data_IF_081038240060
#
_entry.id   IF_081038240060
#
_cell.length_a   1.000
_cell.length_b   1.000
_cell.length_c   1.000
_cell.angle_alpha   90.00
_cell.angle_beta   90.00
_cell.angle_gamma   90.00
#
_symmetry.space_group_name_H-M   'P 1'
#
loop_
_entity.id
_entity.type
_entity.pdbx_description
1 polymer ?
#
# COMPACT_ATOMS: atom_id res chain seq x y z
N UNK A 1 28.98 -42.43 7.52
CA UNK A 1 27.99 -41.55 6.85
C UNK A 1 26.59 -41.46 8.23
N UNK A 2 26.86 -40.20 9.29
CA UNK A 2 25.62 -40.44 10.02
C UNK A 2 24.32 -40.52 9.70
N UNK A 3 23.45 -41.14 9.77
CA UNK A 3 22.03 -41.08 9.47
C UNK A 3 21.50 -39.73 10.22
N UNK A 4 21.82 -39.74 11.13
CA UNK A 4 20.95 -39.02 11.91
C UNK A 4 21.21 -37.33 11.52
N UNK A 5 22.32 -36.76 11.46
CA UNK A 5 22.86 -35.37 10.80
C UNK A 5 22.18 -35.05 9.74
N UNK A 6 22.40 -36.01 8.26
CA UNK A 6 21.41 -35.77 7.30
C UNK A 6 19.75 -35.57 7.70
N UNK A 7 19.50 -36.38 8.47
CA UNK A 7 17.74 -36.24 8.59
C UNK A 7 17.69 -34.82 9.76
N UNK A 8 18.55 -34.32 10.39
CA UNK A 8 18.56 -33.23 11.14
C UNK A 8 18.57 -31.79 10.14
N UNK A 9 19.20 -32.03 9.27
CA UNK A 9 19.36 -30.74 8.64
C UNK A 9 18.49 -30.74 7.36
N UNK A 10 17.76 -31.87 6.76
CA UNK A 10 16.31 -31.89 6.13
C UNK A 10 15.25 -31.53 6.81
N UNK A 11 15.19 -31.84 8.40
CA UNK A 11 14.25 -31.16 9.39
C UNK A 11 14.20 -29.69 9.04
N UNK A 12 15.43 -29.02 9.37
CA UNK A 12 15.67 -27.28 9.34
C UNK A 12 15.26 -27.08 8.41
N UNK A 13 15.77 -27.33 6.91
CA UNK A 13 15.63 -26.85 5.85
C UNK A 13 13.87 -26.97 5.44
N UNK A 14 13.11 -27.81 5.72
CA UNK A 14 11.72 -27.55 6.05
C UNK A 14 11.16 -26.71 7.01
N UNK A 15 11.50 -26.81 7.83
CA UNK A 15 10.45 -25.99 8.76
C UNK A 15 10.97 -24.31 8.28
N UNK A 16 12.58 -24.41 7.90
CA UNK A 16 12.68 -23.20 7.13
C UNK A 16 11.70 -22.14 6.18
N UNK A 17 11.13 -23.31 5.29
CA UNK A 17 10.47 -23.34 3.77
C UNK A 17 9.24 -23.24 4.84
N UNK A 18 8.87 -23.98 5.59
CA UNK A 18 7.13 -23.33 5.79
C UNK A 18 7.47 -22.24 6.52
N UNK A 19 7.84 -21.66 7.18
CA UNK A 19 8.25 -20.02 7.58
C UNK A 19 8.34 -19.06 6.51
N UNK A 20 9.36 -19.21 5.51
CA UNK A 20 9.19 -18.36 4.23
C UNK A 20 7.82 -17.86 3.36
N UNK A 21 7.20 -18.98 3.77
CA UNK A 21 5.54 -19.28 2.96
C UNK A 21 4.40 -18.47 3.87
N UNK A 22 4.89 -18.19 5.22
CA UNK A 22 3.92 -17.52 6.00
C UNK A 22 4.64 -16.33 6.68
N UNK A 23 5.59 -15.86 6.42
CA UNK A 23 6.26 -14.62 7.17
C UNK A 23 6.22 -13.77 5.48
N UNK A 24 5.08 -12.42 6.12
CA UNK A 24 4.97 -10.85 5.56
C UNK A 24 6.38 -10.02 5.62
N UNK A 25 7.05 -10.39 6.86
CA UNK A 25 8.18 -9.27 7.05
C UNK A 25 9.75 -9.81 6.74
N UNK A 26 10.54 -9.71 6.20
CA UNK A 26 11.74 -10.25 5.89
C UNK A 26 12.57 -10.23 6.78
N UNK A 27 12.85 -9.07 7.67
CA UNK A 27 13.44 -9.19 8.50
C UNK A 27 13.11 -10.19 9.83
N UNK A 28 12.24 -10.12 9.98
CA UNK A 28 11.17 -11.06 11.44
C UNK A 28 11.71 -12.51 10.36
N UNK A 29 11.54 -12.92 9.47
CA UNK A 29 12.14 -14.19 8.79
C UNK A 29 13.09 -14.42 9.13
N UNK A 30 14.38 -13.58 8.87
CA UNK A 30 15.61 -13.61 8.29
C UNK A 30 15.82 -14.05 10.17
N UNK A 31 15.45 -13.76 11.03
CA UNK A 31 15.85 -13.87 12.34
C UNK A 31 15.30 -14.89 12.84
N UNK A 32 14.19 -15.91 12.47
CA UNK A 32 13.22 -16.84 12.95
C UNK A 32 14.54 -17.94 12.08
N UNK A 33 15.03 -17.66 11.54
CA UNK A 33 15.60 -18.66 10.64
C UNK A 33 16.97 -18.82 11.39
N UNK A 34 17.92 -17.50 11.64
CA UNK A 34 18.74 -17.69 12.58
C UNK A 34 18.18 -18.12 13.96
N UNK A 35 17.56 -18.35 14.32
CA UNK A 35 16.93 -18.68 15.57
C UNK A 35 17.24 -20.61 15.23
N UNK A 36 16.32 -20.87 14.69
CA UNK A 36 16.34 -21.93 14.19
C UNK A 36 17.85 -22.85 14.41
N UNK A 37 18.30 -22.07 13.32
CA UNK A 37 20.00 -22.58 13.27
C UNK A 37 20.49 -22.71 14.42
N UNK A 38 20.23 -21.55 15.72
CA UNK A 38 21.10 -21.97 16.40
C UNK A 38 20.81 -23.06 17.23
N UNK A 39 19.12 -23.30 17.33
CA UNK A 39 19.09 -24.11 18.13
C UNK A 39 18.80 -25.51 17.73
N UNK A 40 18.82 -26.18 16.44
CA UNK A 40 19.01 -27.28 15.59
C UNK A 40 20.49 -27.81 15.66
N UNK A 41 21.46 -26.57 15.07
CA UNK A 41 22.69 -27.22 15.09
C UNK A 41 23.51 -26.13 16.13
N UNK A 42 23.84 -26.26 17.29
CA UNK A 42 24.27 -25.89 17.89
C UNK A 42 25.56 -24.77 17.92
N UNK A 43 24.52 -23.58 16.96
CA UNK A 43 25.51 -22.73 16.57
C UNK A 43 24.88 -21.48 17.55
N UNK A 44 26.27 -21.16 18.56
CA UNK A 44 25.58 -20.11 19.49
C UNK A 44 25.49 -18.60 18.96
N UNK A 45 25.50 -18.64 17.69
CA UNK A 45 25.99 -16.70 17.05
C UNK A 45 25.41 -17.34 15.76
N UNK A 46 24.69 -16.75 14.94
CA UNK A 46 24.55 -16.73 13.29
C UNK A 46 24.26 -15.03 13.44
N UNK A 47 24.63 -14.50 11.80
CA UNK A 47 24.64 -13.59 11.45
C UNK A 47 24.26 -13.10 9.72
N UNK A 48 23.45 -12.44 9.46
CA UNK A 48 23.24 -12.25 8.05
C UNK A 48 23.60 -10.67 7.66
N UNK A 49 24.77 -10.29 6.86
CA UNK A 49 25.26 -9.37 6.48
C UNK A 49 24.65 -8.89 5.24
N UNK A 50 24.21 -8.04 5.14
CA UNK A 50 23.74 -7.88 3.39
C UNK A 50 24.39 -6.08 3.35
N UNK A 51 25.10 -6.08 1.99
CA UNK A 51 25.37 -4.91 1.51
C UNK A 51 24.22 -3.97 1.41
N UNK A 52 25.06 -2.63 1.43
CA UNK A 52 24.45 -1.40 2.03
C UNK A 52 23.95 -0.65 0.63
N UNK A 53 23.21 -0.67 -0.21
CA UNK A 53 22.40 0.03 -0.90
C UNK A 53 24.26 0.62 -2.56
N UNK A 54 23.84 1.79 -2.24
CA UNK A 54 25.29 2.08 -2.89
C UNK A 54 26.59 2.72 -2.47
N UNK A 55 26.90 1.81 -1.21
CA UNK A 55 27.89 2.23 -0.34
C UNK A 55 28.62 1.07 -0.41
N UNK A 56 30.00 0.80 -0.19
CA UNK A 56 30.85 -0.15 -0.60
C UNK A 56 31.13 -0.84 1.10
N UNK A 57 30.18 -1.03 1.80
CA UNK A 57 29.89 -1.55 2.89
C UNK A 57 28.69 -2.50 3.44
N UNK A 58 29.03 -3.75 3.73
CA UNK A 58 28.00 -4.66 4.15
C UNK A 58 27.45 -4.15 5.88
N UNK A 59 26.87 -4.57 6.20
CA UNK A 59 25.90 -4.45 7.88
C UNK A 59 24.70 -5.82 7.86
N UNK A 60 25.30 -5.81 9.43
CA UNK A 60 24.37 -6.62 9.92
C UNK A 60 23.09 -6.77 9.87
N UNK A 61 22.16 -7.33 9.21
CA UNK A 61 20.76 -7.00 8.71
C UNK A 61 19.96 -7.97 9.84
N UNK A 62 20.30 -9.27 10.12
CA UNK A 62 19.56 -10.00 11.30
C UNK A 62 20.66 -11.17 11.91
N UNK A 63 20.46 -11.09 13.60
CA UNK A 63 21.49 -11.51 14.15
C UNK A 63 20.78 -12.22 15.25
N UNK A 64 21.35 -13.75 15.54
CA UNK A 64 20.68 -14.20 16.90
C UNK A 64 21.82 -14.51 17.70
N UNK A 65 21.65 -14.37 19.14
CA UNK A 65 22.65 -14.07 19.61
C UNK A 65 23.50 -13.32 20.00
N UNK A 66 23.08 -12.03 19.57
CA UNK A 66 23.79 -10.71 19.40
C UNK A 66 22.76 -9.73 20.34
N UNK A 67 23.58 -8.54 21.26
CA UNK A 67 22.78 -7.50 21.04
C UNK A 67 22.66 -6.33 20.27
N UNK A 68 21.58 -5.50 20.52
CA UNK A 68 21.36 -4.12 19.67
C UNK A 68 22.38 -3.71 19.35
N UNK A 69 23.37 -3.24 20.46
CA UNK A 69 24.07 -2.04 20.33
C UNK A 69 25.68 -2.88 19.75
N UNK A 70 25.51 -4.42 20.00
CA UNK A 70 26.84 -4.88 18.82
C UNK A 70 25.93 -4.94 17.63
N UNK A 71 24.96 -5.35 17.65
CA UNK A 71 24.75 -5.70 15.77
C UNK A 71 24.63 -4.04 15.09
N UNK A 72 24.56 -3.37 15.75
CA UNK A 72 24.73 -2.04 14.83
C UNK A 72 26.78 -1.71 14.87
N UNK A 73 27.23 -2.33 15.65
CA UNK A 73 28.66 -2.69 15.14
C UNK A 73 29.27 -3.12 13.92
N UNK A 74 28.86 -3.66 13.61
CA UNK A 74 28.99 -5.02 12.76
C UNK A 74 28.94 -4.27 11.09
N UNK A 75 29.84 -3.25 11.09
CA UNK A 75 29.48 -2.59 9.71
C UNK A 75 30.93 -3.16 9.36
N UNK A 76 31.06 -3.53 7.82
CA UNK A 76 31.92 -3.97 7.50
C UNK A 76 32.78 -3.05 6.01
N UNK A 77 34.04 -3.03 5.95
CA UNK A 77 34.21 -2.62 4.79
C UNK A 77 34.40 -3.74 3.39
N UNK A 78 34.20 -3.45 2.53
CA UNK A 78 34.30 -4.92 1.16
C UNK A 78 35.84 -5.43 1.04
N UNK A 79 36.85 -4.66 1.40
CA UNK A 79 37.70 -5.24 1.64
C UNK A 79 38.30 -5.61 2.92
N UNK A 80 37.61 -5.60 3.89
CA UNK A 80 37.59 -5.51 5.66
C UNK A 80 37.34 -6.73 6.07
N UNK A 81 38.46 -7.42 6.83
CA UNK A 81 38.02 -8.89 7.46
C UNK A 81 37.58 -9.99 6.70
N UNK A 82 37.25 -11.02 7.58
CA UNK A 82 36.80 -12.31 7.03
C UNK A 82 35.44 -12.15 6.24
N UNK A 83 34.70 -11.14 6.88
CA UNK A 83 33.36 -10.78 6.18
C UNK A 83 33.47 -10.12 4.63
N UNK A 84 34.47 -9.68 4.87
CA UNK A 84 34.63 -8.89 3.59
C UNK A 84 35.65 -9.54 2.80
N UNK A 85 36.30 -10.19 2.94
CA UNK A 85 36.88 -11.63 2.12
C UNK A 85 36.19 -12.36 1.67
N UNK A 86 34.43 -12.74 2.06
CA UNK A 86 34.04 -13.97 1.92
C UNK A 86 33.39 -13.16 0.69
N UNK A 87 32.63 -12.11 0.83
CA UNK A 87 31.88 -11.35 0.32
C UNK A 87 32.69 -11.07 -1.34
N UNK A 88 33.71 -10.66 -1.20
CA UNK A 88 34.61 -10.20 -2.66
C UNK A 88 34.65 -11.44 -3.31
N UNK A 89 35.22 -12.26 -2.53
CA UNK A 89 35.72 -14.25 -3.26
C UNK A 89 34.57 -14.88 -3.97
N UNK A 90 33.40 -14.63 -2.99
CA UNK A 90 32.29 -15.44 -3.19
C UNK A 90 32.39 -16.75 -2.91
N UNK A 91 33.44 -17.24 -1.99
CA UNK A 91 33.78 -18.33 -1.34
C UNK A 91 33.61 -18.51 -0.01
N UNK A 92 33.49 -19.68 0.02
CA UNK A 92 33.08 -20.09 1.91
C UNK A 92 34.29 -20.01 2.46
N UNK A 93 34.38 -19.62 3.59
CA UNK A 93 35.62 -19.13 4.76
C UNK A 93 35.40 -20.20 6.38
N UNK A 94 36.39 -20.90 6.63
CA UNK A 94 36.34 -21.04 7.95
C UNK A 94 37.56 -20.46 8.78
N UNK A 95 37.69 -20.12 9.87
CA UNK A 95 38.52 -20.19 11.06
C UNK A 95 38.52 -20.67 11.96
N UNK A 96 39.49 -21.86 11.92
CA UNK A 96 39.08 -22.92 13.20
C UNK A 96 39.14 -22.51 14.80
N UNK A 97 39.88 -21.22 14.65
CA UNK A 97 40.07 -21.11 16.28
C UNK A 97 40.19 -19.24 15.52
N UNK A 98 39.47 -18.65 15.79
CA UNK A 98 38.93 -16.86 15.95
C UNK A 98 40.07 -16.53 16.49
N UNK A 99 41.10 -16.70 17.35
CA UNK A 99 41.83 -16.29 18.25
C UNK A 99 43.33 -16.16 17.79
N UNK A 100 43.51 -16.84 16.51
CA UNK A 100 44.62 -17.04 16.17
C UNK A 100 44.88 -16.51 14.52
N UNK A 101 43.06 -16.10 14.18
CA UNK A 101 43.09 -15.50 12.83
C UNK A 101 43.30 -13.93 12.72
N UNK A 102 44.36 -13.54 12.26
CA UNK A 102 44.73 -12.27 11.90
C UNK A 102 43.80 -10.91 11.30
N UNK A 103 43.05 -11.91 10.31
CA UNK A 103 42.01 -11.27 9.78
C UNK A 103 40.29 -11.38 10.41
N UNK A 104 40.44 -11.90 11.55
CA UNK A 104 39.27 -11.85 12.32
C UNK A 104 38.93 -10.53 13.70
N UNK A 105 38.18 -9.76 12.67
CA UNK A 105 38.52 -7.81 13.58
C UNK A 105 37.05 -8.06 14.82
N UNK A 106 36.45 -9.51 15.24
CA UNK A 106 35.76 -9.03 16.58
C UNK A 106 35.27 -7.73 16.27
N UNK A 107 34.46 -7.32 15.09
CA UNK A 107 33.62 -5.46 15.28
C UNK A 107 32.86 -5.77 16.31
N UNK A 108 31.85 -6.37 16.65
CA UNK A 108 30.74 -6.84 17.36
C UNK A 108 30.99 -6.28 18.65
N UNK A 109 32.45 -6.92 19.07
CA UNK A 109 32.63 -6.74 20.30
C UNK A 109 32.10 -7.93 21.37
N UNK A 110 31.69 -8.47 21.11
CA UNK A 110 30.08 -10.02 21.32
C UNK A 110 30.93 -11.26 21.97
N UNK A 111 32.26 -11.09 21.16
CA UNK A 111 33.29 -13.12 21.89
C UNK A 111 34.09 -12.26 23.01
N UNK A 112 33.92 -12.69 24.35
CA UNK A 112 34.60 -12.80 25.41
C UNK A 112 35.40 -13.78 25.42
N UNK A 113 36.34 -13.50 25.32
CA UNK A 113 37.32 -14.91 25.05
C UNK A 113 37.64 -15.41 26.20
N UNK A 114 37.07 -16.03 26.78
CA UNK A 114 37.13 -16.38 28.40
C UNK A 114 37.07 -17.89 28.81
N UNK A 115 35.90 -18.91 27.61
CA UNK A 115 35.43 -20.29 27.60
C UNK A 115 35.26 -20.96 26.29
N UNK A 116 36.85 -21.72 25.77
CA UNK A 116 36.70 -22.67 24.71
C UNK A 116 36.99 -21.95 23.42
N UNK A 117 37.76 -22.48 22.80
CA UNK A 117 37.97 -22.49 21.25
C UNK A 117 36.56 -21.93 20.25
N UNK A 118 36.21 -20.98 19.54
CA UNK A 118 35.40 -20.75 18.99
C UNK A 118 35.88 -20.49 17.43
N UNK A 119 35.30 -21.52 16.76
CA UNK A 119 35.08 -21.33 15.10
C UNK A 119 34.21 -20.86 14.90
N UNK A 120 34.91 -19.91 13.42
CA UNK A 120 33.72 -19.84 12.78
C UNK A 120 33.66 -19.60 11.36
N UNK A 121 32.26 -19.81 10.73
CA UNK A 121 32.20 -20.05 9.40
C UNK A 121 31.20 -18.77 9.00
N UNK A 122 31.89 -18.90 7.46
CA UNK A 122 30.83 -17.67 6.37
C UNK A 122 30.85 -17.90 5.25
N UNK A 123 30.23 -18.08 4.74
CA UNK A 123 29.27 -18.39 3.59
C UNK A 123 28.65 -17.14 2.31
N UNK A 124 28.95 -17.13 1.27
CA UNK A 124 28.28 -16.00 0.55
C UNK A 124 27.16 -15.93 0.08
N UNK A 125 25.92 -14.56 0.78
CA UNK A 125 24.52 -15.29 -0.10
C UNK A 125 24.97 -14.42 -1.39
N UNK A 126 24.39 -15.65 -2.42
CA UNK A 126 24.64 -14.95 -3.82
C UNK A 126 23.38 -15.03 -4.76
N UNK A 127 23.28 -14.17 -5.19
CA UNK A 127 22.14 -14.00 -6.37
C UNK A 127 22.39 -13.61 -7.68
N UNK A 128 22.08 -14.42 -8.33
CA UNK A 128 22.36 -14.69 -10.01
C UNK A 128 24.22 -14.17 -9.97
N UNK A 129 24.76 -14.87 -9.59
CA UNK A 129 25.80 -15.06 -9.48
C UNK A 129 27.17 -13.25 -9.03
N UNK A 130 26.55 -13.11 -8.70
CA UNK A 130 26.99 -11.69 -7.32
C UNK A 130 26.89 -12.11 -6.04
N UNK A 131 27.74 -11.60 -5.32
CA UNK A 131 27.41 -11.58 -3.76
C UNK A 131 26.42 -10.55 -3.49
N UNK A 132 25.54 -10.73 -2.68
CA UNK A 132 24.74 -9.76 -2.07
C UNK A 132 24.69 -9.86 -0.30
N UNK A 133 25.63 -10.66 -0.11
CA UNK A 133 25.57 -10.54 1.63
C UNK A 133 26.26 -12.16 2.05
N UNK A 134 26.68 -11.87 3.28
CA UNK A 134 27.11 -12.81 4.17
C UNK A 134 26.58 -13.66 5.19
N UNK A 135 26.02 -15.41 5.05
CA UNK A 135 25.33 -15.45 6.14
C UNK A 135 26.81 -16.49 6.73
N UNK A 136 26.86 -15.87 8.78
CA UNK A 136 28.33 -16.51 9.14
C UNK A 136 26.98 -16.88 10.84
N UNK A 137 28.23 -18.11 10.92
CA UNK A 137 27.95 -18.66 12.19
C UNK A 137 29.20 -18.95 13.12
N UNK A 138 28.92 -18.57 14.63
CA UNK A 138 29.72 -19.20 15.64
C UNK A 138 29.45 -20.35 16.42
N UNK A 139 30.30 -21.47 16.15
CA UNK A 139 30.43 -22.88 16.91
C UNK A 139 31.68 -23.08 17.78
N UNK A 140 30.96 -23.51 18.71
CA UNK A 140 31.95 -24.31 19.66
C UNK A 140 33.11 -25.24 19.25
N UNK A 141 34.09 -25.19 19.21
CA UNK A 141 34.91 -26.22 18.55
C UNK A 141 35.11 -27.32 19.34
N UNK A 142 34.66 -28.52 18.71
CA UNK A 142 34.87 -29.82 19.61
C UNK A 142 35.33 -30.87 18.32
N UNK A 143 36.14 -31.72 18.95
CA UNK A 143 37.07 -32.64 17.75
C UNK A 143 36.73 -33.27 16.64
N UNK A 144 35.31 -33.57 17.32
CA UNK A 144 34.16 -34.33 16.01
C UNK A 144 33.61 -33.74 14.92
N UNK A 145 33.68 -32.82 14.68
CA UNK A 145 33.19 -31.14 13.85
C UNK A 145 33.71 -31.60 12.51
N UNK A 146 32.75 -31.88 11.36
CA UNK A 146 32.93 -31.55 10.11
C UNK A 146 32.72 -30.03 9.20
N UNK A 147 33.25 -29.89 9.60
CA UNK A 147 33.54 -28.06 8.84
C UNK A 147 32.90 -28.43 6.99
N UNK A 148 33.08 -29.53 6.35
CA UNK A 148 32.38 -29.79 5.03
C UNK A 148 30.92 -29.78 4.93
N UNK A 149 30.76 -30.65 6.06
CA UNK A 149 29.02 -30.31 6.15
C UNK A 149 28.35 -29.38 6.65
N UNK A 150 28.95 -28.73 7.17
CA UNK A 150 28.35 -27.22 8.33
C UNK A 150 28.38 -26.00 6.67
N UNK A 151 29.84 -26.05 5.78
CA UNK A 151 29.57 -25.70 4.79
C UNK A 151 28.25 -25.65 3.51
N UNK A 152 28.77 -26.98 3.28
CA UNK A 152 27.36 -27.45 2.63
C UNK A 152 26.29 -27.27 2.78
N UNK A 153 25.50 -27.78 3.70
CA UNK A 153 24.11 -26.90 4.72
C UNK A 153 24.25 -25.67 4.42
N UNK A 154 24.77 -24.84 4.93
CA UNK A 154 24.98 -23.06 5.20
C UNK A 154 25.03 -22.49 3.71
N UNK A 155 25.51 -23.22 3.07
CA UNK A 155 25.45 -22.67 1.66
C UNK A 155 24.18 -22.80 0.58
N UNK A 156 23.52 -24.17 1.26
CA UNK A 156 22.37 -24.25 0.74
C UNK A 156 21.43 -23.18 0.86
N UNK A 157 21.25 -23.21 2.77
CA UNK A 157 20.71 -22.28 3.31
C UNK A 157 21.01 -20.73 2.94
N UNK A 158 21.91 -20.56 2.28
CA UNK A 158 21.80 -18.57 1.96
C UNK A 158 21.86 -18.59 0.39
N UNK A 159 21.79 -20.21 -0.31
CA UNK A 159 20.87 -19.94 -1.52
C UNK A 159 19.14 -19.58 -1.25
N UNK A 160 18.60 -20.41 -0.20
CA UNK A 160 17.12 -19.75 -0.28
C UNK A 160 17.05 -18.63 0.46
N UNK A 161 17.72 -18.48 0.96
CA UNK A 161 17.68 -16.43 1.71
C UNK A 161 18.39 -15.97 0.51
N UNK A 162 18.83 -15.54 -0.68
CA UNK A 162 19.32 -15.09 -1.77
C UNK A 162 17.70 -14.90 -2.37
N UNK A 163 17.34 -16.16 -2.11
CA UNK A 163 15.76 -15.79 -3.24
C UNK A 163 14.38 -15.41 -2.42
N UNK A 164 14.52 -15.43 -0.94
CA UNK A 164 13.63 -15.22 -0.08
C UNK A 164 13.68 -13.35 -0.15
N UNK A 165 15.21 -12.86 -0.10
CA UNK A 165 15.70 -11.39 -0.37
C UNK A 165 15.57 -10.66 -1.54
N UNK A 166 15.50 -11.05 -2.35
CA UNK A 166 15.35 -11.07 -3.92
C UNK A 166 14.17 -10.89 -4.32
N UNK A 167 12.85 -11.85 -3.74
CA UNK A 167 11.35 -11.72 -4.03
C UNK A 167 11.01 -10.55 -2.78
N UNK A 168 11.71 -10.38 -1.61
CA UNK A 168 10.77 -9.34 -1.18
C UNK A 168 11.56 -7.89 -1.85
N UNK A 169 12.71 -8.17 -2.70
CA UNK A 169 12.83 -6.78 -3.40
C UNK A 169 12.32 -6.28 -4.61
N UNK A 170 11.79 -7.33 -4.86
CA UNK A 170 10.85 -7.67 -6.51
C UNK A 170 9.23 -6.43 -5.24
N UNK A 171 8.68 -7.53 -4.86
CA UNK A 171 7.63 -7.16 -4.35
C UNK A 171 7.53 -5.50 -3.95
N UNK A 172 8.53 -5.09 -3.16
CA UNK A 172 9.30 -3.48 -2.65
C UNK A 172 8.73 -2.91 -3.96
N UNK A 173 9.79 -2.83 -4.85
CA UNK A 173 9.99 -2.21 -6.07
C UNK A 173 8.42 -1.79 -6.85
N UNK A 174 7.62 -3.13 -6.73
CA UNK A 174 6.32 -3.06 -7.58
C UNK A 174 5.56 -2.27 -7.11
N UNK A 175 5.16 -2.17 -6.02
CA UNK A 175 4.51 -1.42 -4.93
C UNK A 175 5.06 -0.04 -5.16
N UNK A 176 6.13 0.09 -5.18
CA UNK A 176 6.61 1.65 -5.52
C UNK A 176 6.38 1.79 -6.85
N UNK A 177 6.43 0.83 -7.57
CA UNK A 177 6.04 1.22 -9.07
C UNK A 177 5.05 2.13 -9.60
N UNK A 178 3.92 1.38 -8.83
CA UNK A 178 2.71 1.27 -8.67
C UNK A 178 1.94 2.39 -8.08
N UNK A 179 2.30 2.65 -6.88
CA UNK A 179 2.21 4.33 -6.08
C UNK A 179 2.60 5.12 -7.01
N UNK A 180 4.13 4.93 -7.10
CA UNK A 180 4.16 6.73 -8.68
C UNK A 180 3.31 6.31 -9.88
N UNK A 181 3.19 5.49 -10.54
CA UNK A 181 2.38 5.09 -11.58
C UNK A 181 0.80 6.17 -11.17
N UNK A 182 0.35 5.65 -9.93
CA UNK A 182 -1.16 6.32 -9.32
C UNK A 182 -0.80 7.70 -9.04
N UNK A 183 0.09 8.10 -8.63
CA UNK A 183 0.64 9.37 -8.53
C UNK A 183 0.59 10.54 -9.87
N UNK A 184 1.32 9.72 -10.54
CA UNK A 184 1.58 10.58 -11.75
C UNK A 184 -0.04 10.67 -12.99
N UNK A 185 -0.80 9.55 -13.03
CA UNK A 185 -2.28 9.19 -13.45
C UNK A 185 -3.14 10.51 -12.28
N UNK A 186 -2.53 10.36 -11.26
CA UNK A 186 -4.05 11.81 -10.17
C UNK A 186 -3.55 12.79 -10.53
N UNK A 187 -2.40 13.27 -10.97
CA UNK A 187 -1.66 14.39 -11.22
C UNK A 187 -2.11 15.05 -12.64
N UNK A 188 -1.96 14.18 -13.39
CA UNK A 188 -2.55 14.39 -15.06
C UNK A 188 -3.76 14.63 -15.16
N UNK A 189 -4.03 13.75 -14.06
CA UNK A 189 -6.05 14.12 -14.08
C UNK A 189 -6.17 15.96 -13.41
N UNK A 190 -5.97 16.08 -12.20
CA UNK A 190 -5.53 16.94 -11.36
C UNK A 190 -5.88 18.45 -12.43
N UNK A 191 -4.64 18.41 -13.10
CA UNK A 191 -4.12 19.27 -14.09
C UNK A 191 -5.06 19.24 -15.09
N UNK A 192 -5.45 18.60 -15.30
CA UNK A 192 -6.67 18.65 -17.14
C UNK A 192 -8.20 18.75 -16.32
N UNK A 193 -8.53 18.64 -14.68
CA UNK A 193 -9.41 19.01 -14.49
C UNK A 193 -9.50 20.88 -14.30
N UNK A 194 -8.38 21.49 -13.43
CA UNK A 194 -8.16 22.72 -13.39
C UNK A 194 -8.08 23.74 -14.76
N UNK A 195 -7.73 23.20 -16.03
CA UNK A 195 -7.70 23.67 -17.33
C UNK A 195 -9.33 23.72 -17.63
N UNK A 196 -10.03 22.67 -17.60
CA UNK A 196 -10.45 22.82 -18.22
C UNK A 196 -11.79 23.86 -17.10
N UNK A 197 -11.58 23.91 -15.93
CA UNK A 197 -12.37 25.16 -14.77
C UNK A 197 -11.89 26.18 -15.03
N UNK A 198 -10.69 26.60 -15.39
CA UNK A 198 -10.12 28.09 -15.73
C UNK A 198 -10.67 28.70 -17.28
N UNK A 199 -11.30 27.83 -18.12
CA UNK A 199 -11.46 28.21 -19.41
C UNK A 199 -13.47 28.83 -19.39
N UNK A 200 -14.48 28.77 -18.42
CA UNK A 200 -15.19 29.15 -18.37
C UNK A 200 -15.20 30.84 -17.72
N UNK A 201 -15.32 31.61 -18.32
CA UNK A 201 -14.67 33.07 -18.34
C UNK A 201 -16.19 34.10 -18.29
N UNK A 202 -17.43 33.31 -18.29
CA UNK A 202 -18.54 34.38 -18.55
C UNK A 202 -18.87 34.23 -16.95
N UNK A 203 -19.98 35.86 -16.66
CA UNK A 203 -20.20 36.22 -15.38
C UNK A 203 -20.98 35.30 -14.42
N UNK A 204 -21.83 33.85 -15.08
CA UNK A 204 -22.31 33.45 -14.08
C UNK A 204 -21.62 32.34 -14.04
N UNK A 205 -20.25 31.95 -14.82
CA UNK A 205 -19.58 30.54 -14.41
C UNK A 205 -18.48 31.07 -13.69
N UNK A 206 -17.90 32.56 -13.51
CA UNK A 206 -16.89 32.72 -12.54
C UNK A 206 -18.00 33.32 -11.06
N UNK A 207 -19.29 33.05 -11.02
CA UNK A 207 -19.66 32.99 -9.69
C UNK A 207 -20.11 31.47 -9.06
N UNK A 208 -20.01 30.73 -9.98
CA UNK A 208 -19.80 29.14 -9.66
C UNK A 208 -18.13 28.98 -9.25
N UNK A 209 -17.12 29.21 -9.80
CA UNK A 209 -15.98 29.33 -9.63
C UNK A 209 -15.81 29.99 -7.99
N UNK A 210 -16.32 30.81 -7.67
CA UNK A 210 -16.24 31.54 -6.23
C UNK A 210 -17.21 30.92 -4.99
N UNK A 211 -18.50 30.22 -5.78
CA UNK A 211 -19.10 29.16 -4.82
C UNK A 211 -18.02 27.64 -4.46
N UNK A 212 -17.62 27.36 -5.35
CA UNK A 212 -16.41 26.23 -5.37
C UNK A 212 -15.21 26.74 -4.30
N UNK A 213 -14.85 28.07 -4.37
CA UNK A 213 -13.72 28.21 -3.72
C UNK A 213 -13.95 28.14 -2.52
N UNK A 214 -15.28 28.82 -1.70
CA UNK A 214 -15.60 29.06 -0.65
C UNK A 214 -15.98 27.88 0.11
N UNK A 215 -16.00 26.73 -0.76
CA UNK A 215 -16.86 25.26 -0.15
C UNK A 215 -15.53 24.82 0.13
N UNK A 216 -14.53 24.73 -1.21
CA UNK A 216 -13.57 23.74 -1.10
C UNK A 216 -13.27 22.99 0.02
N UNK A 217 -12.66 23.81 0.98
CA UNK A 217 -11.83 23.69 2.16
C UNK A 217 -12.90 23.42 3.03
N UNK A 218 -13.93 23.63 3.15
CA UNK A 218 -14.79 23.17 4.29
C UNK A 218 -15.35 21.58 4.26
N UNK A 219 -15.98 20.76 5.35
CA UNK A 219 -16.32 19.86 5.13
C UNK A 219 -18.12 19.61 4.77
N UNK A 220 -18.57 20.83 4.43
CA UNK A 220 -19.86 20.76 4.12
C UNK A 220 -20.51 19.94 2.91
N UNK A 221 -21.28 19.38 2.92
CA UNK A 221 -22.04 18.53 1.97
C UNK A 221 -22.35 19.70 0.95
N UNK A 222 -22.38 19.34 -0.46
CA UNK A 222 -22.27 19.90 -1.46
C UNK A 222 -23.29 19.64 -2.43
N UNK A 223 -24.50 20.04 -2.73
CA UNK A 223 -25.37 19.93 -3.33
C UNK A 223 -25.18 20.74 -4.90
N UNK A 224 -25.09 19.90 -6.32
CA UNK A 224 -25.07 20.18 -7.75
C UNK A 224 -25.96 20.66 -8.21
N UNK A 225 -27.18 21.49 -8.91
CA UNK A 225 -27.85 21.46 -9.47
C UNK A 225 -27.57 22.05 -10.94
N UNK A 226 -28.49 20.95 -11.94
CA UNK A 226 -28.18 21.74 -13.04
C UNK A 226 -28.16 20.82 -14.59
N UNK A 227 -28.70 20.99 -15.43
CA UNK A 227 -29.31 19.81 -16.80
C UNK A 227 -27.81 18.70 -17.05
N UNK A 228 -28.43 18.15 -17.45
CA UNK A 228 -27.35 16.31 -17.85
C UNK A 228 -26.27 17.72 -18.56
N UNK A 229 -25.23 17.10 -18.49
CA UNK A 229 -24.22 17.69 -19.57
C UNK A 229 -23.53 19.26 -19.17
N UNK A 230 -24.17 19.67 -18.33
CA UNK A 230 -23.63 20.98 -17.55
C UNK A 230 -21.79 20.47 -16.83
N UNK A 231 -21.76 19.87 -16.76
CA UNK A 231 -20.62 19.05 -15.98
C UNK A 231 -20.40 19.41 -14.73
N UNK A 232 -21.45 19.03 -14.12
CA UNK A 232 -21.52 18.46 -12.48
C UNK A 232 -20.74 17.11 -12.11
N UNK A 233 -20.21 16.67 -13.00
CA UNK A 233 -19.38 16.00 -12.20
C UNK A 233 -18.28 15.94 -12.53
N UNK A 234 -17.67 16.97 -13.65
CA UNK A 234 -16.24 18.10 -13.09
C UNK A 234 -16.28 18.98 -12.46
N UNK A 235 -17.16 19.32 -12.16
CA UNK A 235 -17.51 20.46 -10.61
C UNK A 235 -17.35 19.72 -9.47
N UNK A 236 -17.83 18.55 -9.24
CA UNK A 236 -17.72 17.55 -8.02
C UNK A 236 -15.96 16.95 -7.88
N UNK A 237 -15.69 17.01 -8.99
CA UNK A 237 -14.06 16.60 -8.85
C UNK A 237 -13.43 18.03 -8.59
N UNK A 238 -13.05 18.61 -9.43
CA UNK A 238 -12.55 20.18 -8.85
C UNK A 238 -12.47 20.69 -6.88
N UNK A 239 -13.90 20.45 -6.85
CA UNK A 239 -14.05 20.61 -5.12
C UNK A 239 -13.51 19.73 -4.40
N UNK A 240 -13.61 18.44 -5.01
CA UNK A 240 -12.35 17.83 -4.29
C UNK A 240 -11.05 17.86 -4.27
N UNK A 241 -10.46 18.26 -5.69
CA UNK A 241 -9.32 18.52 -6.02
C UNK A 241 -8.75 20.00 -5.11
N UNK A 242 -9.48 21.02 -4.47
CA UNK A 242 -9.46 21.89 -3.94
C UNK A 242 -9.26 21.63 -2.66
N UNK A 243 -10.09 21.08 -2.18
CA UNK A 243 -10.16 20.40 -0.50
C UNK A 243 -8.85 20.13 -0.12
N UNK A 244 -9.38 20.04 1.45
CA UNK A 244 -8.06 19.29 2.27
C UNK A 244 -8.00 17.66 1.76
N UNK A 245 -9.36 16.71 1.16
CA UNK A 245 -8.83 15.54 1.02
C UNK A 245 -8.27 15.42 -0.25
N UNK A 246 -8.07 15.97 -0.90
CA UNK A 246 -7.59 16.40 -2.58
C UNK A 246 -6.30 15.19 -2.65
N UNK A 247 -5.80 14.34 -1.89
CA UNK A 247 -4.97 13.52 -1.99
C UNK A 247 -5.70 11.85 -1.89
N UNK A 248 -6.89 11.98 -1.39
CA UNK A 248 -7.80 11.05 -0.66
C UNK A 248 -8.66 10.61 -1.97
N UNK A 249 -9.61 9.24 -1.24
CA UNK A 249 -10.20 8.69 -2.28
C UNK A 249 -11.21 9.73 -3.14
N UNK A 250 -11.62 10.12 -3.97
CA UNK A 250 -13.12 10.14 -4.75
C UNK A 250 -13.73 8.88 -5.53
N UNK A 251 -14.54 8.99 -4.88
CA UNK A 251 -15.20 7.66 -5.13
C UNK A 251 -16.63 8.09 -5.78
N UNK A 252 -16.95 7.66 -7.10
CA UNK A 252 -18.40 8.19 -7.83
C UNK A 252 -19.20 6.81 -7.85
N UNK A 253 -20.55 7.30 -7.18
CA UNK A 253 -21.76 6.21 -7.49
C UNK A 253 -22.71 6.82 -8.50
N UNK A 254 -23.41 6.58 -9.96
CA UNK A 254 -24.72 7.04 -10.01
C UNK A 254 -25.84 5.85 -9.90
N UNK A 255 -26.79 6.79 -9.37
CA UNK A 255 -27.89 6.19 -8.05
C UNK A 255 -28.81 6.34 -9.58
N UNK A 256 -28.91 6.73 -11.00
CA UNK A 256 -30.15 5.86 -11.70
C UNK A 256 -28.95 4.89 -12.62
N UNK A 257 -27.97 4.54 -12.41
CA UNK A 257 -27.40 3.66 -13.47
C UNK A 257 -27.52 1.69 -12.97
N UNK A 258 -28.07 1.73 -11.99
CA UNK A 258 -28.31 0.47 -11.29
C UNK A 258 -30.02 0.14 -10.93
N UNK A 259 -30.38 -1.18 -10.95
CA UNK A 259 -31.47 -1.10 -10.30
C UNK A 259 -30.88 -1.14 -8.61
N UNK A 260 -32.55 -0.97 -7.85
CA UNK A 260 -32.51 -0.80 -6.35
C UNK A 260 -31.69 -1.47 -5.00
N UNK A 261 -31.80 -2.96 -5.13
CA UNK A 261 -31.19 -3.91 -5.15
C UNK A 261 -29.17 -3.66 -5.30
N UNK A 262 -28.82 -3.40 -6.63
CA UNK A 262 -27.41 -3.89 -6.88
C UNK A 262 -27.21 -2.33 -6.19
N UNK A 263 -27.88 -1.01 -6.78
CA UNK A 263 -27.87 0.05 -6.26
C UNK A 263 -27.35 0.28 -4.26
N UNK A 264 -28.40 -0.76 -3.76
CA UNK A 264 -27.90 -0.48 -1.88
C UNK A 264 -26.51 -1.25 -1.65
N UNK A 265 -26.15 -1.93 -2.69
CA UNK A 265 -25.55 -3.51 -2.19
C UNK A 265 -23.90 -2.68 -2.70
N UNK A 266 -23.73 -2.15 -3.52
CA UNK A 266 -23.06 -1.40 -4.26
C UNK A 266 -22.85 0.19 -2.93
N UNK A 267 -23.54 0.55 -2.78
CA UNK A 267 -23.44 1.85 -1.84
C UNK A 267 -22.98 1.52 -0.61
N UNK A 268 -23.61 0.33 0.32
CA UNK A 268 -23.15 0.53 1.51
C UNK A 268 -22.37 -1.36 1.88
N UNK A 269 -22.61 -1.97 0.91
CA UNK A 269 -22.02 -3.38 0.78
C UNK A 269 -22.35 -4.46 1.24
N UNK A 270 -22.42 -5.68 2.03
CA UNK A 270 -22.92 -6.48 2.14
C UNK A 270 -21.71 -7.81 2.71
N UNK A 271 -22.21 -8.41 3.37
CA UNK A 271 -22.00 -9.33 4.38
C UNK A 271 -22.26 -10.95 3.36
N UNK A 272 -21.45 -12.16 3.75
CA UNK A 272 -21.91 -13.52 2.69
C UNK A 272 -22.96 -13.86 3.25
N UNK A 273 -23.89 -14.45 2.44
CA UNK A 273 -24.76 -15.13 2.59
C UNK A 273 -26.43 -13.99 2.87
N UNK A 274 -25.72 -12.82 2.76
CA UNK A 274 -26.93 -11.53 2.79
C UNK A 274 -28.35 -11.75 1.70
N UNK A 275 -27.80 -12.26 0.40
CA UNK A 275 -28.47 -12.77 -0.64
C UNK A 275 -28.30 -13.46 -1.41
N UNK A 276 -28.94 -14.11 -2.55
CA UNK A 276 -28.82 -15.36 -3.16
C UNK A 276 -27.72 -15.11 -3.87
N UNK A 277 -26.77 -15.73 -3.97
CA UNK A 277 -25.43 -15.19 -4.60
C UNK A 277 -24.50 -13.81 -3.74
N UNK A 278 -24.46 -14.06 -2.79
CA UNK A 278 -23.53 -13.22 -1.78
C UNK A 278 -22.11 -14.27 -1.30
N UNK A 279 -21.82 -15.31 -2.14
CA UNK A 279 -20.85 -16.03 -1.97
C UNK A 279 -19.79 -15.53 -0.64
N UNK A 280 -19.23 -14.01 -1.38
CA UNK A 280 -18.39 -13.24 -0.32
C UNK A 280 -18.89 -12.30 0.03
N UNK A 281 -18.15 -11.39 1.16
CA UNK A 281 -18.98 -10.17 1.83
C UNK A 281 -17.51 -9.22 0.92
N UNK A 282 -18.56 -8.16 0.26
CA UNK A 282 -18.21 -7.27 0.00
C UNK A 282 -18.08 -5.81 0.06
N UNK A 283 -16.71 -4.65 0.89
CA UNK A 283 -17.26 -3.79 0.82
C UNK A 283 -17.55 -2.72 0.10
N UNK A 284 -18.85 -1.47 1.00
CA UNK A 284 -19.34 -0.80 -0.28
C UNK A 284 -18.60 0.65 -0.52
N UNK A 285 -19.02 1.22 -1.15
CA UNK A 285 -18.74 2.51 -1.64
C UNK A 285 -18.34 3.71 -0.61
N UNK A 286 -19.48 3.48 0.25
CA UNK A 286 -19.56 4.57 1.02
C UNK A 286 -18.22 4.25 2.13
N UNK A 287 -17.61 2.71 2.20
CA UNK A 287 -16.64 2.18 3.18
C UNK A 287 -15.26 2.58 2.37
N UNK A 288 -15.63 2.26 1.01
CA UNK A 288 -14.08 2.92 -0.13
C UNK A 288 -13.65 4.05 0.08
N UNK A 289 -14.80 5.58 0.32
CA UNK A 289 -15.14 6.62 0.06
C UNK A 289 -13.81 7.17 1.86
N UNK A 290 -13.92 5.98 2.44
CA UNK A 290 -13.35 6.55 4.63
C UNK A 290 -12.27 7.55 3.79
N UNK A 291 -11.92 8.34 4.96
CA UNK A 291 -11.23 9.60 5.02
C UNK A 291 -11.11 9.99 3.37
N UNK A 292 -12.25 9.82 1.92
CA UNK A 292 -12.28 10.65 1.34
C UNK A 292 -13.28 11.51 1.12
N UNK A 293 -13.89 11.54 -0.61
CA UNK A 293 -15.26 11.53 -1.03
C UNK A 293 -15.95 11.07 -1.68
N UNK A 294 -17.30 11.27 -1.38
CA UNK A 294 -18.32 10.15 -2.30
C UNK A 294 -18.98 11.41 -2.98
N UNK A 295 -19.23 11.22 -4.21
CA UNK A 295 -19.83 11.65 -5.26
C UNK A 295 -21.07 11.44 -5.67
N UNK A 296 -22.28 11.51 -5.22
CA UNK A 296 -23.51 11.00 -5.42
C UNK A 296 -24.19 11.43 -6.80
N UNK A 297 -24.20 11.17 -8.11
CA UNK A 297 -24.89 11.54 -9.19
C UNK A 297 -26.04 11.35 -9.68
N UNK A 298 -26.98 11.86 -9.69
CA UNK A 298 -28.38 12.21 -10.35
C UNK A 298 -28.53 11.59 -9.07
N UNK A 299 -29.31 12.29 -7.62
CA UNK A 299 -29.30 11.73 -6.15
C UNK A 299 -30.91 11.73 -6.59
N UNK A 300 -31.56 12.40 -7.31
CA UNK A 300 -33.32 12.81 -7.56
C UNK A 300 -34.11 11.15 -7.81
N UNK A 301 -32.97 10.34 -8.85
CA UNK A 301 -33.39 8.84 -9.21
C UNK A 301 -33.40 7.95 -7.77
N UNK A 302 -32.77 8.17 -6.45
CA UNK A 302 -32.38 7.17 -5.59
C UNK A 302 -33.68 6.98 -4.91
N UNK A 303 -34.52 5.69 -5.35
CA UNK A 303 -35.06 5.07 -4.11
C UNK A 303 -35.42 5.54 -2.84
N UNK A 304 -36.78 5.71 -2.76
CA UNK A 304 -37.55 6.08 -1.17
C UNK A 304 -36.55 5.07 -0.16
N UNK A 305 -36.82 3.80 -0.48
CA UNK A 305 -36.27 2.90 0.62
C UNK A 305 -34.62 3.30 0.68
N UNK A 306 -33.67 3.60 0.00
CA UNK A 306 -32.46 4.19 0.08
C UNK A 306 -32.24 5.27 0.39
N UNK A 307 -33.52 6.14 0.40
CA UNK A 307 -33.12 7.52 0.99
C UNK A 307 -33.25 7.74 2.13
N UNK A 308 -33.77 6.71 2.91
CA UNK A 308 -33.63 6.72 4.71
C UNK A 308 -32.39 6.14 5.60
N UNK A 309 -32.08 5.09 4.39
CA UNK A 309 -30.20 4.82 4.42
C UNK A 309 -29.39 5.54 4.54
N UNK A 310 -29.86 6.48 3.28
CA UNK A 310 -28.66 7.33 2.97
C UNK A 310 -28.69 8.56 4.01
N UNK A 311 -29.65 9.22 4.50
CA UNK A 311 -30.28 9.96 5.46
C UNK A 311 -29.41 9.70 6.64
N UNK A 312 -29.78 8.18 7.36
CA UNK A 312 -28.91 7.67 8.30
C UNK A 312 -27.32 8.14 8.40
N UNK A 313 -26.72 7.38 7.24
CA UNK A 313 -25.50 7.78 6.85
C UNK A 313 -25.06 9.00 7.10
N UNK A 314 -25.45 10.07 6.50
CA UNK A 314 -25.16 11.43 6.46
C UNK A 314 -25.50 12.11 7.56
N UNK A 315 -26.15 11.82 8.83
CA UNK A 315 -26.70 12.30 10.11
C UNK A 315 -25.25 11.86 11.21
N UNK A 316 -25.59 10.37 11.14
CA UNK A 316 -24.33 9.62 12.18
C UNK A 316 -23.11 9.02 12.02
N UNK A 317 -22.56 9.37 10.39
CA UNK A 317 -21.48 8.96 10.05
C UNK A 317 -21.30 7.42 9.91
N UNK A 318 -22.28 6.52 10.45
CA UNK A 318 -22.19 4.84 10.32
C UNK A 318 -23.34 4.62 9.42
N UNK A 319 -22.73 3.04 8.93
CA UNK A 319 -24.17 2.67 8.13
C UNK A 319 -23.89 1.24 8.55
N UNK A 320 -24.44 0.52 7.93
CA UNK A 320 -24.18 -1.36 8.42
C UNK A 320 -24.16 -1.92 6.73
N UNK A 321 -23.73 -3.01 6.85
CA UNK A 321 -23.58 -3.82 5.26
C UNK A 321 -24.76 -5.09 5.04
N UNK A 322 -25.58 -4.87 3.99
CA UNK A 322 -26.31 -5.53 3.74
C UNK A 322 -26.30 -7.11 4.63
N UNK A 323 -27.27 -7.62 5.17
CA UNK A 323 -27.07 -8.76 6.55
C UNK A 323 -26.14 -8.38 7.66
N UNK A 324 -26.02 -7.70 7.73
CA UNK A 324 -25.29 -7.53 9.33
C UNK A 324 -25.58 -6.38 9.73
N UNK A 325 -25.62 -6.76 11.36
CA UNK A 325 -26.42 -6.03 12.58
C UNK A 325 -24.94 -5.28 13.12
N UNK A 326 -23.72 -5.21 12.73
CA UNK A 326 -22.72 -4.55 12.44
C UNK A 326 -22.44 -2.84 12.33
N UNK A 327 -22.80 -2.14 13.04
CA UNK A 327 -22.70 -0.77 13.02
C UNK A 327 -20.93 -0.35 12.28
N UNK A 328 -20.67 0.58 11.30
CA UNK A 328 -19.39 0.63 11.03
C UNK A 328 -19.49 2.27 10.64
N UNK A 329 -18.01 3.02 11.08
CA UNK A 329 -18.19 4.60 11.44
C UNK A 329 -17.35 4.82 10.01
N UNK A 330 -17.46 5.75 9.64
CA UNK A 330 -16.74 6.30 8.29
C UNK A 330 -16.82 7.56 8.35
N UNK A 331 -15.47 8.86 8.37
CA UNK A 331 -15.29 10.18 7.57
C UNK A 331 -15.25 10.25 6.34
N UNK A 332 -16.47 10.67 5.77
CA UNK A 332 -16.80 11.14 4.86
C UNK A 332 -17.28 11.85 4.03
N UNK A 333 -16.42 12.94 3.23
CA UNK A 333 -17.55 13.97 2.27
C UNK A 333 -18.45 13.72 1.77
N UNK A 334 -19.78 14.42 1.68
CA UNK A 334 -20.25 14.08 0.46
C UNK A 334 -20.67 15.19 -0.34
N UNK A 335 -20.85 14.52 -1.57
CA UNK A 335 -21.03 15.56 -2.94
C UNK A 335 -22.00 14.82 -3.22
N UNK A 336 -23.30 15.75 -3.73
CA UNK A 336 -24.47 14.91 -4.27
C UNK A 336 -24.70 16.00 -5.80
N UNK A 337 -25.13 15.40 -7.04
CA UNK A 337 -26.03 16.36 -7.98
C UNK A 337 -27.20 15.66 -8.28
N UNK A 338 -27.99 16.40 -9.37
CA UNK A 338 -29.04 15.98 -9.63
C UNK A 338 -29.63 17.21 -11.15
N UNK A 339 -30.45 16.75 -11.71
CA UNK A 339 -30.71 17.44 -12.83
C UNK A 339 -32.63 17.49 -12.46
N UNK A 340 -32.57 16.94 -11.38
CA UNK A 340 -34.26 17.06 -10.81
C UNK A 340 -34.49 18.20 -10.33
N UNK A 341 -35.72 18.72 -10.14
CA UNK A 341 -36.16 19.40 -9.20
C UNK A 341 -36.20 18.98 -7.77
N UNK A 342 -35.60 18.67 -6.68
CA UNK A 342 -35.67 18.47 -5.65
C UNK A 342 -36.92 18.92 -4.72
N UNK A 343 -37.33 20.08 -4.88
CA UNK A 343 -38.31 20.38 -4.16
C UNK A 343 -39.55 20.23 -4.61
N UNK A 344 -39.91 19.76 -5.86
CA UNK A 344 -41.12 19.29 -6.63
C UNK A 344 -40.88 18.24 -6.42
N UNK A 345 -39.83 17.40 -6.50
CA UNK A 345 -39.76 15.73 -5.95
C UNK A 345 -40.81 15.24 -4.11
N UNK A 346 -40.13 16.21 -3.67
CA UNK A 346 -40.46 16.43 -2.12
C UNK A 346 -42.22 16.54 -2.44
N UNK A 347 -42.40 17.61 -3.13
CA UNK A 347 -43.56 18.33 -2.71
C UNK A 347 -44.82 16.89 -3.61
N UNK A 348 -44.39 15.87 -4.03
CA UNK A 348 -45.04 14.58 -5.09
C UNK A 348 -44.91 13.44 -4.02
N UNK A 349 -44.14 13.27 -3.05
CA UNK A 349 -43.66 12.41 -2.10
C UNK A 349 -42.99 11.75 -2.55
N UNK A 350 -41.83 11.71 -3.60
CA UNK A 350 -40.82 11.09 -4.16
C UNK A 350 -39.39 10.73 -4.35
N UNK A 351 -39.41 12.29 -3.11
CA UNK A 351 -37.75 12.77 -2.82
C UNK A 351 -38.59 12.60 -0.75
N UNK A 352 -37.52 12.63 0.08
CA UNK A 352 -37.70 12.78 1.33
C UNK A 352 -37.13 13.96 1.76
N UNK A 353 -37.79 14.83 2.83
CA UNK A 353 -37.75 16.32 2.76
C UNK A 353 -36.36 16.54 3.56
N UNK A 354 -36.18 15.36 4.86
CA UNK A 354 -35.30 15.47 5.50
C UNK A 354 -33.98 15.14 5.02
N UNK A 355 -34.12 14.39 3.91
CA UNK A 355 -32.94 14.20 3.49
C UNK A 355 -32.60 15.57 2.04
N UNK A 356 -33.45 16.22 1.78
CA UNK A 356 -33.35 16.84 1.14
C UNK A 356 -32.29 18.20 1.62
N UNK A 357 -33.38 18.89 3.17
CA UNK A 357 -32.58 19.72 3.61
C UNK A 357 -31.24 18.83 4.15
N UNK A 358 -31.20 17.98 4.51
CA UNK A 358 -29.27 17.04 4.76
C UNK A 358 -28.35 17.68 3.37
N UNK A 359 -29.14 17.28 2.56
CA UNK A 359 -27.97 17.64 1.58
C UNK A 359 -28.05 19.27 0.66
N UNK A 360 -28.53 20.01 0.66
CA UNK A 360 -29.25 21.30 0.28
C UNK A 360 -28.75 22.25 1.51
N UNK A 361 -27.41 21.81 1.81
CA UNK A 361 -26.82 22.76 2.82
C UNK A 361 -25.49 23.79 2.32
N UNK A 362 -25.22 23.60 0.90
CA UNK A 362 -24.39 24.19 0.10
C UNK A 362 -24.94 24.01 -1.63
N UNK A 363 -25.61 24.88 -1.61
CA UNK A 363 -26.27 24.34 -3.26
C UNK A 363 -25.52 25.21 -4.27
N UNK A 364 -24.77 24.43 -5.23
CA UNK A 364 -24.20 25.26 -6.62
C UNK A 364 -24.87 24.95 -7.99
N UNK A 365 -25.56 26.50 -8.49
CA UNK A 365 -26.23 25.63 -9.96
C UNK A 365 -25.44 25.64 -10.93
N UNK A 366 -25.19 24.79 -11.86
CA UNK A 366 -24.20 25.00 -12.66
C UNK A 366 -25.17 25.55 -13.90
N UNK A 367 -24.85 26.13 -14.48
CA UNK A 367 -25.27 26.85 -15.89
C UNK A 367 -25.33 26.05 -16.88
N UNK A 368 -26.76 25.72 -17.87
CA UNK A 368 -26.42 25.21 -19.35
C UNK A 368 -25.70 26.18 -20.16
N UNK A 369 -25.01 25.57 -21.09
CA UNK A 369 -24.10 25.93 -21.89
C UNK A 369 -24.77 27.58 -22.68
N UNK A 370 -26.46 27.52 -22.86
CA UNK A 370 -27.17 28.20 -23.43
C UNK A 370 -27.23 29.96 -22.67
N UNK A 371 -27.20 29.71 -21.30
CA UNK A 371 -26.87 30.76 -20.16
C UNK A 371 -25.21 31.73 -20.17
N UNK A 372 -24.06 30.71 -20.87
CA UNK A 372 -22.60 30.95 -21.07
C UNK A 372 -22.50 31.16 -22.23
N UNK A 373 -22.63 31.58 -23.23
CA UNK A 373 -22.83 31.87 -24.86
C UNK A 373 -21.55 31.82 -24.93
N UNK A 374 -20.63 32.86 -23.96
CA UNK A 374 -19.31 33.56 -24.46
C UNK A 374 -18.14 32.16 -23.66
N UNK A 375 -18.58 31.36 -23.33
CA UNK A 375 -18.04 30.26 -22.87
C UNK A 375 -17.76 29.13 -23.99
N UNK A 376 -18.19 29.28 -24.75
CA UNK A 376 -19.01 28.55 -26.36
C UNK A 376 -17.38 27.93 -26.76
N UNK A 377 -16.75 29.43 -27.26
CA UNK A 377 -15.60 29.68 -27.99
C UNK A 377 -14.20 29.11 -27.40
N UNK A 378 -13.85 29.56 -26.44
CA UNK A 378 -12.62 28.74 -25.24
C UNK A 378 -13.67 27.44 -24.82
N UNK A 379 -14.38 26.87 -24.84
CA UNK A 379 -14.28 25.31 -24.81
C UNK A 379 -14.49 24.38 -26.23
N UNK A 380 -14.99 25.09 -26.95
CA UNK A 380 -14.02 24.20 -28.55
C UNK A 380 -13.01 24.30 -28.53
N UNK A 381 -11.98 25.10 -28.22
CA UNK A 381 -10.42 25.37 -28.35
C UNK A 381 -9.97 24.83 -27.63
N UNK A 382 -10.26 24.62 -26.24
CA UNK A 382 -9.73 23.64 -25.20
C UNK A 382 -10.39 22.13 -25.69
N UNK A 383 -11.30 22.22 -25.98
CA UNK A 383 -11.46 20.45 -26.47
C UNK A 383 -10.52 20.30 -28.12
N UNK A 384 -10.76 20.77 -28.94
CA UNK A 384 -10.22 20.96 -30.26
C UNK A 384 -8.30 20.55 -29.46
N UNK A 385 -7.84 21.50 -29.05
CA UNK A 385 -6.14 21.17 -28.15
C UNK A 385 -6.22 19.84 -27.44
N UNK A 386 -7.27 19.36 -26.97
CA UNK A 386 -7.12 18.38 -26.31
C UNK A 386 -6.83 16.97 -26.49
N UNK A 387 -8.38 17.40 -28.19
CA UNK A 387 -8.25 15.92 -29.23
C UNK A 387 -7.08 16.19 -29.73
N UNK A 388 -6.31 17.07 -30.18
CA UNK A 388 -5.26 16.82 -31.19
C UNK A 388 -3.95 16.35 -30.71
N UNK A 389 -3.60 16.79 -28.89
CA UNK A 389 -2.59 16.06 -28.40
C UNK A 389 -2.84 14.66 -28.29
N UNK A 390 -4.12 13.83 -27.67
CA UNK A 390 -4.90 12.70 -27.76
C UNK A 390 -4.14 11.78 -29.08
N UNK A 391 -4.41 12.30 -30.02
CA UNK A 391 -4.37 11.57 -31.68
C UNK A 391 -3.28 12.01 -32.52
N UNK A 392 -2.37 12.63 -31.76
CA UNK A 392 -1.42 13.14 -32.93
C UNK A 392 -0.80 14.02 -34.17
N UNK A 393 -2.37 14.69 -33.98
CA UNK A 393 -2.96 15.79 -35.35
C UNK A 393 -2.48 17.31 -34.67
#
# INVERSE_FOLDING_TARGET
MDTRVSKLELKVLYDISQIIGQCLNLDQTLEIILEILSEYLSMKRATITLKNGEVDTLSIRASHGLRPKEKQRGVYRFDEGVTGLIFRTAEPFVVPDVTKEPLFLNKTGSRRIDKGQISFIGVPIVLNSKPIGVLSVDRLFDEDVSFEEDIRFLTILSALMAQLISLNDQVKAREHSLVKANLSLKTDLSEKSRNFFSVGTSPTMLEVQQLIRKVAPTKASVLLLGESGTGKTLVAKIIHELSSRARSSFIKVNCAALPENLLESELFGYEKGAFTGALESKPGRVEEADGGTLFLDEIGELPVALQVRLLRFLQDRDFERLGSTKTRKVDVRVIAATNRDLSAAVAEGLFREDLYYRLDVFPIRVPPLRERREDIVPLVRFFCDKISREYGS
#
